data_IF_482785413998
#
_entry.id   IF_482785413998
#
_cell.length_a   1.000
_cell.length_b   1.000
_cell.length_c   1.000
_cell.angle_alpha   90.00
_cell.angle_beta   90.00
_cell.angle_gamma   90.00
#
_symmetry.space_group_name_H-M   'P 1'
#
loop_
_entity.id
_entity.type
_entity.pdbx_description
1 polymer ?
#
# COMPACT_ATOMS: atom_id res chain seq x y z
N UNK A 1 5.24 -3.11 12.52
CA UNK A 1 6.67 -3.15 12.69
C UNK A 1 6.72 -1.65 12.44
N UNK A 2 6.62 -0.89 11.61
CA UNK A 2 6.67 0.17 10.75
C UNK A 2 6.36 1.53 12.33
N UNK A 3 4.87 1.31 12.78
CA UNK A 3 4.69 1.99 13.97
C UNK A 3 5.79 2.08 15.04
N UNK A 4 6.37 0.81 15.56
CA UNK A 4 7.23 0.51 16.52
C UNK A 4 8.89 0.98 16.54
N UNK A 5 9.18 0.69 15.31
CA UNK A 5 10.14 1.08 14.95
C UNK A 5 10.53 3.49 14.68
N UNK A 6 9.02 3.22 14.04
CA UNK A 6 8.92 4.98 13.64
C UNK A 6 8.15 5.71 14.81
N UNK A 7 7.88 5.38 15.95
CA UNK A 7 7.40 6.34 17.12
C UNK A 7 7.67 6.39 18.13
N UNK A 8 8.57 7.32 18.66
CA UNK A 8 9.27 8.28 19.26
C UNK A 8 8.49 8.84 20.35
N UNK A 9 8.11 8.76 21.86
CA UNK A 9 7.60 9.48 22.49
C UNK A 9 8.30 11.59 22.70
N UNK A 10 9.51 11.13 22.56
CA UNK A 10 10.11 12.78 22.38
C UNK A 10 10.41 13.25 21.09
N UNK A 11 10.38 12.77 20.06
CA UNK A 11 10.29 12.99 18.41
C UNK A 11 9.45 12.78 17.91
N UNK A 12 8.37 12.82 18.27
CA UNK A 12 6.94 12.19 17.35
C UNK A 12 6.97 11.62 16.48
N UNK A 13 6.36 11.65 14.94
CA UNK A 13 5.87 11.03 13.90
C UNK A 13 7.59 10.90 13.02
N UNK A 14 8.00 12.11 13.47
CA UNK A 14 9.77 12.32 12.49
C UNK A 14 10.20 11.09 12.29
N UNK A 15 10.13 10.36 13.19
CA UNK A 15 10.85 8.36 13.01
C UNK A 15 10.40 8.19 12.30
N UNK A 16 8.79 8.02 12.23
CA UNK A 16 7.99 6.86 11.00
C UNK A 16 8.02 7.72 10.10
N UNK A 17 8.39 8.96 9.64
CA UNK A 17 8.55 9.46 8.02
C UNK A 17 10.31 8.26 7.62
N UNK A 18 10.85 8.42 9.06
CA UNK A 18 12.57 7.86 8.78
C UNK A 18 12.39 6.54 8.40
N UNK A 19 11.43 6.00 9.03
CA UNK A 19 11.18 4.12 8.64
C UNK A 19 10.45 3.93 7.38
N UNK A 20 9.13 4.77 7.59
CA UNK A 20 8.72 4.71 5.99
C UNK A 20 9.79 4.36 4.81
N UNK A 21 10.89 5.70 5.08
CA UNK A 21 11.74 5.96 3.95
C UNK A 21 12.45 4.37 3.79
N UNK A 22 13.38 4.42 4.91
CA UNK A 22 14.14 3.28 5.05
C UNK A 22 13.82 1.88 4.37
N UNK A 23 12.18 1.77 5.15
CA UNK A 23 12.55 0.49 4.83
C UNK A 23 10.73 0.16 4.07
N UNK A 24 10.45 0.91 3.27
CA UNK A 24 9.43 0.97 1.84
C UNK A 24 9.90 1.85 0.90
N UNK A 25 10.63 2.84 0.31
CA UNK A 25 10.86 3.66 0.11
C UNK A 25 12.30 3.56 -0.67
N UNK A 26 13.30 3.47 0.23
CA UNK A 26 14.66 2.99 -0.56
C UNK A 26 14.11 1.65 -1.42
N UNK A 27 13.54 0.43 -0.84
CA UNK A 27 13.58 -0.62 -1.30
C UNK A 27 12.81 -0.76 -2.55
N UNK A 28 11.29 -0.20 -2.48
CA UNK A 28 10.64 0.30 -3.91
C UNK A 28 11.49 0.72 -4.88
N UNK A 29 12.38 1.75 -4.67
CA UNK A 29 13.23 2.59 -5.84
C UNK A 29 14.15 1.88 -6.51
N UNK A 30 14.79 0.56 -5.13
CA UNK A 30 15.63 -0.40 -5.76
C UNK A 30 15.33 -1.00 -7.06
N UNK A 31 13.98 -1.47 -6.52
CA UNK A 31 12.85 -2.76 -7.37
C UNK A 31 12.88 -2.00 -8.58
N UNK A 32 12.27 -0.79 -8.74
CA UNK A 32 12.24 -0.01 -10.08
C UNK A 32 13.17 -0.11 -10.49
N UNK A 33 14.24 0.56 -10.20
CA UNK A 33 15.74 0.46 -10.70
C UNK A 33 16.21 -0.33 -11.42
N UNK A 34 16.06 -1.60 -10.91
CA UNK A 34 16.42 -3.00 -11.47
C UNK A 34 15.25 -3.51 -11.92
N UNK A 35 14.14 -2.84 -12.85
CA UNK A 35 12.87 -3.28 -13.23
C UNK A 35 12.40 -4.64 -13.22
N UNK A 36 12.71 -4.83 -11.88
CA UNK A 36 12.03 -6.33 -11.16
C UNK A 36 10.09 -5.63 -11.33
N UNK A 37 9.99 -4.20 -10.98
CA UNK A 37 8.69 -3.90 -10.77
C UNK A 37 8.71 -2.97 -11.58
N UNK A 38 7.28 -2.30 -12.54
CA UNK A 38 7.17 -1.51 -13.56
C UNK A 38 5.85 -0.60 -13.53
N UNK A 39 5.74 -0.18 -13.93
CA UNK A 39 4.27 1.01 -13.73
C UNK A 39 3.34 0.47 -14.28
N UNK A 40 2.21 0.44 -13.00
CA UNK A 40 1.23 -0.64 -13.40
C UNK A 40 1.16 -1.88 -12.85
N UNK A 41 2.36 -2.13 -11.89
CA UNK A 41 2.19 -3.35 -11.06
C UNK A 41 1.67 -3.52 -9.91
N UNK A 42 0.79 -4.35 -9.29
CA UNK A 42 0.47 -4.18 -8.28
C UNK A 42 1.35 -5.23 -7.37
N UNK A 43 2.09 -4.57 -5.83
CA UNK A 43 2.53 -5.09 -5.04
C UNK A 43 1.83 -5.05 -3.89
N UNK A 44 2.00 -6.06 -3.08
CA UNK A 44 1.57 -6.60 -1.57
C UNK A 44 2.99 -6.15 -1.12
N UNK A 45 3.04 -5.78 0.42
CA UNK A 45 4.28 -5.21 1.49
C UNK A 45 3.30 -6.13 2.53
N UNK A 46 4.06 -6.96 3.31
CA UNK A 46 3.69 -7.53 4.36
C UNK A 46 4.93 -7.50 5.68
N UNK A 47 4.75 -8.02 6.41
CA UNK A 47 5.42 -8.14 7.91
C UNK A 47 5.72 -9.73 7.50
N UNK A 48 7.07 -10.39 7.36
CA UNK A 48 7.56 -11.46 8.07
C UNK A 48 8.20 -11.58 9.00
N UNK A 49 7.69 -12.11 10.14
CA UNK A 49 8.16 -12.18 11.78
C UNK A 49 9.26 -13.41 11.79
N UNK A 50 9.85 -14.13 10.27
CA UNK A 50 10.87 -14.93 10.35
C UNK A 50 11.93 -14.56 10.04
N UNK A 51 11.85 -13.14 9.10
CA UNK A 51 12.77 -12.90 8.19
C UNK A 51 13.00 -11.68 8.96
N UNK A 52 12.03 -11.03 9.93
CA UNK A 52 11.98 -9.86 10.59
C UNK A 52 12.34 -8.58 9.97
N UNK A 53 11.79 -8.85 8.53
CA UNK A 53 11.54 -7.81 7.65
C UNK A 53 10.28 -7.17 6.84
N UNK A 54 10.04 -6.10 5.74
CA UNK A 54 8.68 -6.34 4.97
C UNK A 54 9.32 -6.96 4.05
N UNK A 55 8.44 -7.82 3.20
CA UNK A 55 8.60 -8.69 2.36
C UNK A 55 7.40 -8.14 1.26
N UNK A 56 7.66 -7.91 0.13
CA UNK A 56 7.45 -7.35 -0.99
C UNK A 56 6.92 -8.21 -2.35
N UNK A 57 5.45 -8.69 -2.65
CA UNK A 57 5.01 -9.71 -3.39
C UNK A 57 4.20 -8.88 -4.36
N UNK A 58 4.56 -9.31 -5.88
CA UNK A 58 3.89 -9.18 -7.07
C UNK A 58 2.77 -9.84 -7.36
N UNK A 59 1.48 -9.35 -6.92
CA UNK A 59 0.53 -10.47 -7.01
C UNK A 59 0.10 -9.63 -8.70
N UNK A 60 0.37 -9.21 -9.51
CA UNK A 60 0.13 -8.64 -11.24
C UNK A 60 0.76 -8.21 -11.58
N UNK A 61 1.18 -8.34 -12.77
CA UNK A 61 2.09 -7.36 -13.64
C UNK A 61 0.80 -6.74 -14.86
N UNK A 62 0.72 -5.15 -14.35
CA UNK A 62 -0.11 -4.37 -15.80
C UNK A 62 -1.35 -4.51 -14.96
N UNK A 63 -1.12 -4.37 -13.88
CA UNK A 63 -2.72 -3.93 -13.46
C UNK A 63 -2.73 -2.63 -13.75
N UNK A 64 -2.97 -1.86 -15.07
CA UNK A 64 -3.54 -0.53 -15.04
C UNK A 64 -5.03 -0.65 -14.45
N UNK A 65 -4.95 0.39 -13.28
CA UNK A 65 -5.95 0.80 -12.57
C UNK A 65 -6.86 1.80 -13.48
N UNK A 66 -7.58 1.67 -13.85
CA UNK A 66 -9.12 2.49 -14.59
C UNK A 66 -8.60 3.50 -13.70
N UNK A 67 -8.11 5.03 -13.88
CA UNK A 67 -8.02 6.22 -13.57
C UNK A 67 -9.63 6.31 -13.82
N UNK A 68 -10.43 6.32 -12.48
CA UNK A 68 -11.43 6.57 -12.61
C UNK A 68 -12.02 7.95 -13.22
N UNK A 69 -12.43 8.01 -14.16
CA UNK A 69 -12.34 9.86 -14.87
C UNK A 69 -12.90 10.55 -13.84
N UNK A 70 -12.90 11.41 -13.88
CA UNK A 70 -13.50 12.72 -12.85
C UNK A 70 -14.71 12.76 -12.61
N UNK A 71 -15.37 12.14 -11.81
CA UNK A 71 -16.84 12.14 -11.50
C UNK A 71 -17.00 13.23 -11.27
N UNK A 72 -18.09 13.99 -11.67
CA UNK A 72 -18.35 15.45 -11.46
C UNK A 72 -19.39 14.81 -10.16
N UNK A 73 -18.29 16.09 -8.83
CA UNK A 73 -19.01 16.03 -7.78
C UNK A 73 -20.25 16.73 -8.06
N UNK A 74 -21.40 16.20 -7.97
CA UNK A 74 -22.88 16.47 -7.73
C UNK A 74 -22.86 17.02 -5.81
N UNK A 75 -22.48 17.99 -5.64
CA UNK A 75 -22.54 19.00 -4.34
C UNK A 75 -24.00 19.13 -4.13
N UNK A 76 -24.21 17.88 -3.13
CA UNK A 76 -25.74 17.86 -2.83
C UNK A 76 -25.40 18.40 -1.33
N UNK A 77 -26.61 19.72 -1.62
CA UNK A 77 -27.06 20.81 -0.90
C UNK A 77 -27.86 20.04 0.21
N UNK A 78 -27.12 20.10 1.93
CA UNK A 78 -27.66 20.13 3.10
C UNK A 78 -28.81 20.58 3.01
N UNK A 79 -29.99 19.40 3.40
CA UNK A 79 -30.85 19.77 3.96
C UNK A 79 -31.90 18.46 4.87
N UNK A 80 -31.32 18.87 6.53
CA UNK A 80 -32.70 18.60 7.30
C UNK A 80 -32.78 17.24 7.16
N UNK A 81 -32.52 16.86 8.89
CA UNK A 81 -33.67 15.82 9.98
C UNK A 81 -33.57 14.40 9.49
N UNK A 82 -33.14 13.85 10.97
CA UNK A 82 -33.34 12.71 11.76
C UNK A 82 -34.06 10.79 10.98
N UNK A 83 -32.79 10.18 11.48
CA UNK A 83 -33.08 9.07 11.52
C UNK A 83 -33.06 8.10 10.15
N UNK A 84 -32.34 7.14 10.70
CA UNK A 84 -32.48 5.78 10.37
C UNK A 84 -31.15 5.11 9.50
N UNK A 85 -30.53 4.18 10.35
CA UNK A 85 -29.67 3.21 9.82
C UNK A 85 -29.21 2.47 8.42
N UNK A 86 -28.53 2.72 8.00
CA UNK A 86 -27.85 1.90 6.43
C UNK A 86 -26.38 2.42 5.98
N UNK A 87 -25.18 1.78 6.72
CA UNK A 87 -23.63 1.97 6.33
C UNK A 87 -23.35 0.59 5.16
N UNK A 88 -24.11 1.48 3.72
CA UNK A 88 -23.58 0.30 2.58
C UNK A 88 -22.31 0.26 2.37
N UNK A 89 -21.52 -1.15 3.09
CA UNK A 89 -20.34 -1.37 2.36
C UNK A 89 -20.20 -1.72 0.66
N UNK A 90 -19.22 -0.94 0.00
CA UNK A 90 -19.20 -1.34 -1.07
C UNK A 90 -18.64 -2.64 -1.18
N UNK A 91 -19.07 -3.59 -1.65
CA UNK A 91 -19.13 -4.83 -2.33
C UNK A 91 -17.27 -5.15 -2.74
N UNK A 92 -16.87 -6.34 -2.02
CA UNK A 92 -15.81 -7.27 -2.39
C UNK A 92 -15.56 -7.38 -4.08
N UNK A 93 -14.65 -6.45 -4.50
CA UNK A 93 -14.14 -6.71 -5.75
C UNK A 93 -13.20 -8.05 -5.92
N UNK A 94 -13.65 -9.13 -6.51
CA UNK A 94 -13.28 -10.55 -6.63
C UNK A 94 -11.60 -10.61 -7.01
N UNK A 95 -10.60 -10.66 -6.23
CA UNK A 95 -9.30 -11.12 -6.88
C UNK A 95 -8.76 -12.00 -7.37
N UNK A 96 -9.09 -11.95 -9.02
CA UNK A 96 -8.63 -13.55 -9.63
C UNK A 96 -7.36 -14.05 -8.94
N UNK A 97 -7.16 -14.93 -9.42
CA UNK A 97 -6.09 -16.14 -8.90
C UNK A 97 -4.44 -15.67 -9.12
N UNK A 98 -4.16 -14.85 -9.51
CA UNK A 98 -2.52 -14.14 -9.37
C UNK A 98 -1.71 -14.70 -9.36
N UNK A 99 -0.39 -15.31 -9.96
CA UNK A 99 0.85 -16.01 -9.29
C UNK A 99 1.90 -14.93 -8.71
N UNK A 100 1.01 -14.99 -7.23
CA UNK A 100 1.85 -14.62 -6.60
C UNK A 100 3.58 -14.93 -6.46
N UNK A 101 4.43 -13.70 -6.92
CA UNK A 101 5.69 -14.19 -6.76
C UNK A 101 6.47 -13.04 -5.67
N UNK A 102 7.25 -13.77 -4.49
CA UNK A 102 7.99 -12.92 -3.47
C UNK A 102 9.22 -12.32 -4.34
N UNK A 103 9.50 -11.27 -3.97
CA UNK A 103 10.47 -10.50 -5.12
C UNK A 103 11.57 -9.59 -4.43
N UNK A 104 11.39 -10.13 -2.88
CA UNK A 104 11.96 -9.64 -1.77
C UNK A 104 13.35 -10.44 -1.53
N UNK A 105 13.83 -11.66 -2.12
CA UNK A 105 14.97 -12.18 -2.40
C UNK A 105 16.39 -11.49 -2.27
N UNK A 106 16.09 -10.45 -3.01
CA UNK A 106 17.47 -9.81 -3.98
C UNK A 106 17.77 -8.65 -2.54
N UNK A 107 16.94 -8.56 -1.89
CA UNK A 107 17.18 -7.69 -0.91
C UNK A 107 18.02 -7.72 0.65
N UNK A 108 19.35 -8.08 0.08
CA UNK A 108 20.30 -8.34 1.64
C UNK A 108 20.47 -6.61 1.56
N UNK A 109 19.92 -5.95 2.69
CA UNK A 109 21.08 -4.57 3.14
C UNK A 109 22.21 -5.31 3.47
N UNK A 110 23.07 -4.51 2.63
CA UNK A 110 24.79 -4.18 3.11
C UNK A 110 24.98 -3.55 4.53
#
# INVERSE_FOLDING_TARGET
YLLREGTDLKYGARHLKRAIERNIVYPLANLLATDQVQLGDMLCIDWDQTEGRLVFQKESEGAVLPVAAPQPHVVAQAAGASSGRAVAVPSTAVAGSGSRRNISRNFSPR
#
